data_IF_531330695395
#
_entry.id   IF_531330695395
#
_cell.length_a   1.000
_cell.length_b   1.000
_cell.length_c   1.000
_cell.angle_alpha   90.00
_cell.angle_beta   90.00
_cell.angle_gamma   90.00
#
_symmetry.space_group_name_H-M   'P 1'
#
loop_
_entity.id
_entity.type
_entity.pdbx_description
1 polymer ?
#
# COMPACT_ATOMS: atom_id res chain seq x y z
N UNK A 1 -8.80 0.89 5.07
CA UNK A 1 -8.35 -0.21 4.68
C UNK A 1 -8.92 -1.66 4.17
N UNK A 2 -8.70 -1.39 2.89
CA UNK A 2 -10.21 -2.12 1.98
C UNK A 2 -9.79 -3.32 1.84
N UNK A 3 -9.03 -3.48 2.02
CA UNK A 3 -8.37 -5.12 1.51
C UNK A 3 -8.23 -6.05 2.71
N UNK A 4 -8.19 -6.08 3.59
CA UNK A 4 -8.59 -6.74 5.02
C UNK A 4 -10.42 -7.60 5.12
N UNK A 5 -10.02 -9.00 5.76
CA UNK A 5 -11.39 -8.92 6.27
C UNK A 5 -11.78 -8.14 7.27
N UNK A 6 -11.00 -8.06 8.06
CA UNK A 6 -10.80 -7.01 9.40
C UNK A 6 -9.85 -5.58 9.45
N UNK A 7 -10.39 -4.81 9.43
CA UNK A 7 -9.58 -3.73 9.22
C UNK A 7 -8.72 -2.90 10.54
N UNK A 8 -9.50 -3.71 11.39
CA UNK A 8 -9.35 -2.94 13.06
C UNK A 8 -7.88 -3.98 13.83
N UNK A 9 -7.25 -4.86 12.88
CA UNK A 9 -5.83 -5.17 13.06
C UNK A 9 -4.60 -4.26 13.10
N UNK A 10 -4.86 -3.00 12.31
CA UNK A 10 -4.40 -1.54 11.99
C UNK A 10 -5.31 -0.67 13.16
N UNK A 11 -6.14 -0.30 13.68
CA UNK A 11 -6.15 0.58 14.37
C UNK A 11 -4.92 1.24 14.53
N UNK A 12 -5.33 2.59 14.44
CA UNK A 12 -4.12 3.52 14.90
C UNK A 12 -4.49 4.37 16.21
N UNK A 13 -3.57 4.43 17.52
CA UNK A 13 -3.68 4.81 18.53
C UNK A 13 -2.59 5.73 18.69
N UNK A 14 -3.26 6.96 19.12
CA UNK A 14 -2.01 8.37 18.93
C UNK A 14 -1.17 8.28 18.30
N UNK A 15 -1.47 7.65 17.03
CA UNK A 15 -0.33 7.99 15.96
C UNK A 15 0.58 6.62 15.90
N UNK A 16 0.34 5.17 17.15
CA UNK A 16 0.53 4.15 17.06
C UNK A 16 -0.61 3.11 16.07
N UNK A 17 0.55 2.14 15.95
CA UNK A 17 -0.34 0.53 15.89
C UNK A 17 0.09 -0.51 16.42
N UNK A 18 -0.46 -1.17 17.19
CA UNK A 18 -0.64 -2.37 17.77
C UNK A 18 0.25 -3.43 16.96
N UNK A 19 1.25 -4.15 17.64
CA UNK A 19 1.82 -5.24 16.84
C UNK A 19 0.67 -6.68 16.86
N UNK A 20 0.71 -7.17 15.54
CA UNK A 20 -0.17 -8.23 15.51
C UNK A 20 0.43 -9.58 16.07
N UNK A 21 -0.59 -9.91 16.67
CA UNK A 21 -0.44 -11.11 18.22
C UNK A 21 0.02 -12.59 17.36
N UNK A 22 -1.26 -12.70 16.22
CA UNK A 22 -1.39 -14.09 15.87
C UNK A 22 -0.54 -14.21 14.84
N UNK A 23 0.05 -16.26 14.40
CA UNK A 23 0.77 -16.25 13.81
C UNK A 23 0.61 -15.68 12.18
N UNK A 24 2.19 -15.91 11.80
CA UNK A 24 2.06 -15.06 10.10
C UNK A 24 2.24 -13.43 10.79
N UNK A 25 1.82 -12.90 9.63
CA UNK A 25 1.24 -11.69 9.66
C UNK A 25 0.41 -10.99 10.01
N UNK A 26 -0.56 -11.83 11.12
CA UNK A 26 -1.67 -11.65 11.59
C UNK A 26 -2.97 -11.01 10.92
N UNK A 27 -2.87 -10.71 9.56
CA UNK A 27 -3.63 -10.40 8.49
C UNK A 27 -4.61 -11.65 8.04
N UNK A 28 -6.00 -11.16 7.30
CA UNK A 28 -6.63 -11.95 6.34
C UNK A 28 -6.52 -10.77 5.35
N UNK A 29 -6.67 -11.06 3.64
CA UNK A 29 -6.75 -10.60 2.79
C UNK A 29 -8.08 -10.61 2.65
N UNK A 30 -8.83 -9.61 2.36
CA UNK A 30 -10.36 -9.47 1.16
C UNK A 30 -9.83 -10.01 0.23
N UNK A 31 -9.23 -11.03 -0.73
CA UNK A 31 -9.17 -11.49 -1.92
C UNK A 31 -10.11 -10.97 -2.80
N UNK A 32 -11.64 -11.04 -2.77
CA UNK A 32 -12.75 -10.61 -3.71
C UNK A 32 -12.18 -9.02 -3.88
N UNK A 33 -11.91 -8.40 -2.76
CA UNK A 33 -12.00 -6.76 -3.01
C UNK A 33 -10.32 -6.39 -3.73
N UNK A 34 -9.80 -7.16 -3.29
CA UNK A 34 -8.03 -7.00 -4.33
C UNK A 34 -8.52 -7.69 -5.87
N UNK A 35 -8.90 -9.03 -5.78
CA UNK A 35 -8.82 -9.14 -7.76
C UNK A 35 -10.04 -7.77 -8.59
N UNK A 36 -10.77 -7.44 -7.90
CA UNK A 36 -11.71 -6.35 -8.05
C UNK A 36 -10.75 -5.07 -8.41
N UNK A 37 -9.81 -4.54 -7.58
CA UNK A 37 -9.25 -4.14 -7.45
C UNK A 37 -7.83 -4.11 -8.64
N UNK A 38 -7.59 -5.17 -9.11
CA UNK A 38 -6.94 -5.52 -10.37
C UNK A 38 -6.72 -5.89 -11.54
N UNK A 39 -8.37 -5.56 -11.83
CA UNK A 39 -9.06 -5.37 -13.07
C UNK A 39 -9.17 -3.94 -13.16
N UNK A 40 -8.62 -3.11 -12.78
CA UNK A 40 -8.34 -1.21 -13.34
C UNK A 40 -6.45 -1.71 -12.90
N UNK A 41 -6.29 -1.84 -14.07
CA UNK A 41 -4.81 -1.88 -14.03
C UNK A 41 -4.17 -0.47 -13.52
N UNK A 42 -3.08 -0.40 -13.58
CA UNK A 42 -1.94 1.41 -13.42
C UNK A 42 -1.36 1.19 -14.58
N UNK A 43 -0.98 2.42 -15.05
CA UNK A 43 0.02 2.62 -15.90
C UNK A 43 0.94 3.71 -14.95
N UNK A 44 1.49 3.18 -13.89
CA UNK A 44 2.31 4.09 -12.79
C UNK A 44 3.71 4.02 -13.29
N UNK A 45 4.61 5.28 -13.33
CA UNK A 45 5.83 5.43 -14.01
C UNK A 45 5.90 6.70 -12.68
N UNK A 46 7.95 6.20 -12.30
CA UNK A 46 8.50 7.04 -11.39
C UNK A 46 7.99 8.49 -12.94
N UNK A 47 7.98 9.45 -12.26
CA UNK A 47 8.17 10.82 -12.34
C UNK A 47 10.03 10.77 -13.01
N UNK A 48 9.97 11.46 -14.32
CA UNK A 48 11.53 11.67 -14.95
C UNK A 48 12.22 12.99 -14.66
N UNK A 49 12.87 13.31 -13.53
CA UNK A 49 13.48 14.58 -13.35
C UNK A 49 14.35 14.85 -14.30
N UNK A 50 14.33 16.27 -14.62
CA UNK A 50 15.70 16.60 -15.06
C UNK A 50 16.01 18.43 -14.64
N UNK A 51 16.93 18.67 -14.70
CA UNK A 51 18.12 19.37 -14.09
C UNK A 51 17.47 20.56 -15.62
N UNK A 52 18.64 22.13 -15.04
CA UNK A 52 17.81 23.29 -16.37
C UNK A 52 18.45 23.19 -17.20
N UNK A 53 19.94 22.15 -17.19
CA UNK A 53 20.09 21.89 -18.48
C UNK A 53 20.19 20.60 -19.52
N UNK A 54 18.63 19.96 -18.67
CA UNK A 54 18.13 18.82 -19.50
C UNK A 54 19.00 17.37 -18.66
N UNK A 55 20.09 17.12 -18.22
CA UNK A 55 20.34 16.27 -17.34
C UNK A 55 19.61 15.55 -16.96
N UNK A 56 19.35 14.08 -16.69
CA UNK A 56 18.46 13.36 -15.82
C UNK A 56 18.91 13.74 -14.40
N UNK A 57 18.10 13.50 -13.52
CA UNK A 57 18.24 14.15 -11.99
C UNK A 57 17.54 12.37 -11.85
N UNK A 58 18.49 11.78 -10.69
CA UNK A 58 17.91 10.32 -10.30
C UNK A 58 17.42 10.74 -8.75
N UNK A 59 16.29 10.04 -8.48
CA UNK A 59 15.45 10.10 -7.19
C UNK A 59 15.70 9.52 -5.89
#
# INVERSE_FOLDING_TARGET
MDYLVDPSVFAFDEGYVARPTTPGLGIEVDEAAVRKAAEQGHRWRNQVWRLKDGTFAEW
#
